data_IF_907659344732
#
_entry.id   IF_907659344732
#
_cell.length_a   1.000
_cell.length_b   1.000
_cell.length_c   1.000
_cell.angle_alpha   90.00
_cell.angle_beta   90.00
_cell.angle_gamma   90.00
#
_symmetry.space_group_name_H-M   'P 1'
#
loop_
_entity.id
_entity.type
_entity.pdbx_description
1 polymer ?
#
# COMPACT_ATOMS: atom_id res chain seq x y z
N UNK A 1 -24.27 6.47 11.18
CA UNK A 1 -24.05 5.37 11.76
C UNK A 1 -22.95 5.04 12.54
N UNK A 2 -23.24 5.48 13.32
CA UNK A 2 -23.25 4.85 15.04
C UNK A 2 -21.99 3.72 15.07
N UNK A 3 -20.92 4.02 15.67
CA UNK A 3 -20.03 3.61 16.98
C UNK A 3 -20.70 2.35 16.87
N UNK A 4 -19.79 1.41 17.90
CA UNK A 4 -19.93 0.50 19.42
C UNK A 4 -18.96 -0.56 19.40
N UNK A 5 -18.32 0.40 19.68
CA UNK A 5 -17.08 -0.47 21.12
C UNK A 5 -18.20 -1.17 22.12
N UNK A 6 -17.89 -2.64 22.47
CA UNK A 6 -18.39 -3.19 23.20
C UNK A 6 -17.83 -4.83 23.37
N UNK A 7 -17.29 -5.58 24.00
CA UNK A 7 -16.94 -5.65 25.33
C UNK A 7 -15.89 -6.82 25.63
N UNK A 8 -14.93 -7.21 25.85
CA UNK A 8 -14.34 -8.23 26.96
C UNK A 8 -14.96 -9.04 27.68
N UNK A 9 -15.13 -9.78 27.68
CA UNK A 9 -15.81 -10.48 28.96
C UNK A 9 -14.88 -11.45 30.00
N UNK A 10 -14.56 -11.13 30.46
CA UNK A 10 -13.76 -11.38 31.74
C UNK A 10 -14.48 -12.55 33.01
N UNK A 11 -13.65 -13.80 32.34
CA UNK A 11 -14.16 -14.68 33.09
C UNK A 11 -13.43 -14.93 34.25
N UNK A 12 -13.83 -14.26 36.06
CA UNK A 12 -13.67 -14.72 37.24
C UNK A 12 -13.77 -16.32 37.79
N UNK A 13 -13.11 -17.14 37.89
CA UNK A 13 -13.21 -18.40 38.40
C UNK A 13 -12.52 -18.46 39.76
N UNK A 14 -13.82 -18.63 40.30
CA UNK A 14 -13.80 -19.40 41.88
C UNK A 14 -12.42 -19.11 42.56
N UNK A 15 -12.23 -18.65 43.78
CA UNK A 15 -11.60 -18.89 45.03
C UNK A 15 -12.47 -20.57 45.91
N UNK A 16 -11.62 -21.50 46.01
CA UNK A 16 -12.20 -22.00 47.33
C UNK A 16 -12.11 -21.73 48.47
N UNK A 17 -13.91 -21.68 49.32
CA UNK A 17 -13.69 -21.83 50.66
C UNK A 17 -13.17 -22.68 51.43
N UNK A 18 -12.05 -22.57 52.24
CA UNK A 18 -11.95 -23.76 53.09
C UNK A 18 -12.85 -23.82 54.65
N UNK A 19 -13.57 -24.44 54.75
CA UNK A 19 -13.95 -24.31 56.04
C UNK A 19 -13.04 -23.88 57.29
N UNK A 20 -13.22 -23.14 58.01
CA UNK A 20 -12.29 -23.39 59.54
C UNK A 20 -13.14 -23.75 60.26
N UNK A 21 -12.76 -25.22 61.03
CA UNK A 21 -12.73 -25.64 62.52
C UNK A 21 -12.66 -27.05 62.59
N UNK A 22 -11.62 -27.07 63.66
CA UNK A 22 -11.40 -28.54 63.82
C UNK A 22 -9.84 -28.54 63.34
N UNK A 23 -9.18 -28.31 64.07
CA UNK A 23 -7.88 -28.97 64.82
C UNK A 23 -7.53 -28.18 66.53
N UNK A 24 -8.03 -27.93 67.18
CA UNK A 24 -7.66 -27.94 68.48
C UNK A 24 -7.27 -29.23 68.82
N UNK A 25 -5.60 -29.11 69.55
CA UNK A 25 -5.41 -30.79 70.72
C UNK A 25 -4.40 -31.62 70.02
N UNK A 26 -3.43 -30.94 69.73
CA UNK A 26 -2.19 -32.33 70.13
C UNK A 26 -0.84 -30.94 70.39
N UNK A 27 -1.25 -30.47 71.49
CA UNK A 27 0.51 -30.00 71.77
C UNK A 27 1.20 -30.69 72.50
N UNK A 28 1.82 -31.39 71.86
CA UNK A 28 2.81 -32.69 72.43
C UNK A 28 4.05 -32.08 72.20
N UNK A 29 4.81 -31.66 73.37
CA UNK A 29 6.00 -30.86 73.46
C UNK A 29 6.87 -31.62 73.06
N UNK A 30 7.39 -31.39 71.80
CA UNK A 30 8.94 -32.07 71.89
C UNK A 30 10.00 -30.98 71.68
N UNK A 31 10.59 -30.41 72.35
CA UNK A 31 11.40 -29.84 72.43
C UNK A 31 12.44 -29.58 71.46
N UNK A 32 11.98 -28.88 70.38
CA UNK A 32 12.97 -28.12 69.18
C UNK A 32 13.90 -27.27 70.27
N UNK A 33 15.35 -28.31 70.91
CA UNK A 33 16.58 -27.40 71.09
C UNK A 33 17.02 -27.23 69.69
N UNK A 34 17.07 -25.83 69.64
CA UNK A 34 17.77 -24.63 68.95
C UNK A 34 18.92 -25.05 69.22
N UNK A 35 20.04 -26.13 68.78
CA UNK A 35 21.12 -25.98 68.31
C UNK A 35 21.52 -25.06 67.68
N UNK A 36 22.78 -24.26 68.12
CA UNK A 36 23.06 -23.51 67.07
C UNK A 36 24.10 -24.27 65.75
N UNK A 37 23.48 -24.46 65.13
CA UNK A 37 23.71 -25.38 63.73
C UNK A 37 25.06 -24.87 63.42
N UNK A 38 25.93 -25.69 63.66
CA UNK A 38 27.26 -25.51 63.87
C UNK A 38 28.04 -25.36 61.94
N UNK A 39 27.74 -24.18 61.62
CA UNK A 39 27.67 -23.92 60.24
C UNK A 39 29.15 -24.73 58.92
N UNK A 40 29.68 -24.78 60.42
CA UNK A 40 31.58 -25.22 60.07
C UNK A 40 31.61 -26.72 60.06
N UNK A 41 30.79 -27.40 60.22
CA UNK A 41 30.63 -28.71 61.01
C UNK A 41 30.09 -29.08 59.65
N UNK A 42 28.73 -28.35 58.77
CA UNK A 42 28.26 -28.78 58.23
C UNK A 42 28.83 -28.79 56.63
N UNK A 43 29.73 -27.39 56.67
CA UNK A 43 30.60 -27.10 55.39
C UNK A 43 31.82 -28.15 55.44
N UNK A 44 32.25 -28.44 56.47
CA UNK A 44 33.31 -29.40 56.00
C UNK A 44 32.67 -30.40 56.28
N UNK A 45 31.42 -31.08 56.70
CA UNK A 45 30.97 -32.18 55.79
C UNK A 45 30.28 -32.07 54.17
N UNK A 46 30.01 -30.81 53.81
CA UNK A 46 29.21 -30.56 52.44
C UNK A 46 30.68 -30.68 51.40
N UNK A 47 32.03 -30.55 51.85
CA UNK A 47 32.96 -30.36 51.43
C UNK A 47 33.45 -31.08 51.00
N UNK A 48 33.47 -32.50 52.24
CA UNK A 48 33.95 -33.83 52.29
C UNK A 48 33.15 -34.86 51.19
N UNK A 49 31.87 -34.72 51.36
CA UNK A 49 30.51 -35.12 50.06
C UNK A 49 31.19 -34.60 49.03
N UNK A 50 31.37 -33.53 48.91
CA UNK A 50 31.27 -32.79 46.87
C UNK A 50 32.73 -33.71 46.67
N UNK A 51 33.51 -33.58 47.49
CA UNK A 51 34.83 -33.88 46.86
C UNK A 51 35.05 -35.40 46.30
N UNK A 52 33.95 -36.21 46.95
CA UNK A 52 34.00 -37.39 46.15
C UNK A 52 33.09 -37.22 44.93
N UNK A 53 31.88 -36.85 45.10
CA UNK A 53 30.82 -36.71 43.47
C UNK A 53 30.89 -35.36 42.90
N UNK A 54 31.97 -34.81 42.43
CA UNK A 54 32.01 -33.46 41.77
C UNK A 54 32.15 -33.83 39.79
N UNK A 55 31.50 -33.13 39.39
CA UNK A 55 31.68 -32.70 38.33
C UNK A 55 32.01 -31.27 37.89
N UNK A 56 32.88 -31.23 36.42
CA UNK A 56 33.49 -30.02 36.15
C UNK A 56 32.19 -29.22 36.00
N UNK A 57 31.84 -28.03 35.99
CA UNK A 57 31.26 -27.26 35.54
C UNK A 57 31.87 -26.46 34.46
N UNK A 58 30.53 -26.93 32.81
CA UNK A 58 30.42 -26.54 31.80
C UNK A 58 30.87 -24.81 31.76
N UNK A 59 30.39 -23.94 33.08
CA UNK A 59 30.76 -22.85 33.20
C UNK A 59 31.18 -22.29 34.08
N UNK A 60 32.74 -22.14 34.80
CA UNK A 60 33.01 -21.47 36.04
C UNK A 60 32.48 -20.25 36.59
N UNK A 61 32.55 -20.82 37.90
CA UNK A 61 31.99 -19.24 38.55
C UNK A 61 32.90 -18.08 38.64
N UNK A 62 32.43 -16.61 38.75
CA UNK A 62 33.56 -15.89 38.38
C UNK A 62 35.00 -16.06 39.19
N UNK A 63 34.47 -16.62 40.71
CA UNK A 63 36.01 -16.49 40.77
C UNK A 63 37.01 -17.74 40.55
N UNK A 64 36.19 -18.71 40.14
CA UNK A 64 37.05 -20.50 39.58
C UNK A 64 37.87 -19.73 38.10
N UNK A 65 37.14 -18.60 37.30
CA UNK A 65 37.31 -18.23 36.26
C UNK A 65 38.90 -17.16 36.55
N UNK A 66 38.29 -16.41 37.11
CA UNK A 66 39.88 -15.07 37.37
C UNK A 66 41.19 -16.01 37.90
N UNK A 67 40.79 -17.06 39.23
CA UNK A 67 41.94 -17.67 39.46
C UNK A 67 42.53 -19.31 38.60
N UNK A 68 41.86 -18.90 37.48
CA UNK A 68 42.18 -20.66 36.86
C UNK A 68 42.14 -21.82 37.57
N UNK A 69 41.10 -21.39 38.21
CA UNK A 69 40.85 -23.00 39.39
C UNK A 69 39.80 -23.18 38.48
N UNK A 70 39.57 -24.97 38.39
CA UNK A 70 38.56 -25.38 38.16
C UNK A 70 37.54 -25.86 39.10
N UNK A 71 36.64 -25.14 38.24
CA UNK A 71 35.00 -25.09 39.05
C UNK A 71 34.30 -26.41 39.44
N UNK A 72 34.04 -26.98 40.06
CA UNK A 72 33.47 -28.05 40.38
C UNK A 72 32.23 -28.03 41.25
N UNK A 73 31.27 -28.42 40.60
CA UNK A 73 29.65 -28.70 42.01
C UNK A 73 29.54 -30.09 42.14
N UNK A 74 28.92 -30.19 42.92
CA UNK A 74 28.25 -31.60 43.59
C UNK A 74 26.97 -31.91 42.78
N UNK A 75 27.64 -33.57 42.49
CA UNK A 75 26.41 -34.30 41.30
C UNK A 75 25.22 -34.45 42.03
N UNK A 76 24.72 -33.75 42.76
CA UNK A 76 23.34 -34.42 43.28
C UNK A 76 22.31 -33.09 43.55
N UNK A 77 22.94 -31.97 42.88
CA UNK A 77 22.23 -30.83 43.01
C UNK A 77 21.95 -29.81 44.50
N UNK A 78 22.32 -30.68 45.83
CA UNK A 78 22.32 -30.05 47.07
C UNK A 78 22.86 -28.64 47.16
N UNK A 79 23.84 -28.48 46.37
CA UNK A 79 24.42 -26.87 46.37
C UNK A 79 24.74 -26.03 45.45
N UNK A 80 24.16 -25.07 45.82
CA UNK A 80 24.11 -23.76 44.95
C UNK A 80 25.70 -23.51 44.57
N UNK A 81 26.63 -23.58 45.38
CA UNK A 81 28.13 -23.41 45.51
C UNK A 81 29.02 -24.29 44.84
N UNK A 82 29.78 -23.58 43.83
CA UNK A 82 31.07 -25.09 43.80
C UNK A 82 31.98 -25.30 44.85
N UNK A 83 32.78 -26.31 44.80
CA UNK A 83 33.17 -26.55 45.83
C UNK A 83 34.34 -25.63 46.12
N UNK A 84 35.03 -24.65 45.58
CA UNK A 84 35.81 -24.04 45.89
C UNK A 84 35.25 -22.66 46.86
N UNK A 85 33.93 -22.30 46.51
CA UNK A 85 33.34 -21.31 47.44
C UNK A 85 32.24 -21.72 48.34
N UNK A 86 32.28 -23.39 48.74
CA UNK A 86 31.98 -23.92 49.90
C UNK A 86 33.23 -23.76 50.96
N UNK A 87 34.52 -24.30 49.90
CA UNK A 87 35.96 -24.42 50.84
C UNK A 87 35.80 -23.01 51.22
N UNK A 88 35.69 -21.46 50.73
CA UNK A 88 36.18 -20.24 50.90
C UNK A 88 34.37 -19.45 52.07
N UNK A 89 33.28 -20.57 52.04
CA UNK A 89 32.50 -19.35 52.87
C UNK A 89 32.17 -18.54 51.94
N UNK A 90 31.98 -18.12 51.08
CA UNK A 90 31.60 -17.30 50.19
C UNK A 90 30.34 -17.68 49.32
N UNK A 91 29.62 -16.63 48.70
CA UNK A 91 28.67 -16.84 47.34
C UNK A 91 29.59 -17.10 46.46
N UNK A 92 28.49 -17.37 45.44
CA UNK A 92 28.87 -18.41 44.24
C UNK A 92 27.93 -18.22 43.55
N UNK A 93 28.50 -17.76 42.53
CA UNK A 93 27.52 -17.07 40.87
C UNK A 93 27.54 -17.95 39.87
N UNK A 94 28.00 -19.26 40.14
CA UNK A 94 28.29 -20.08 38.73
C UNK A 94 27.05 -20.70 38.17
N UNK A 95 26.40 -21.25 39.19
CA UNK A 95 24.26 -21.43 38.76
C UNK A 95 23.65 -20.18 38.30
N UNK A 96 23.81 -19.05 38.58
CA UNK A 96 23.65 -18.06 37.73
C UNK A 96 23.85 -17.40 36.81
N UNK A 97 25.42 -17.82 36.15
CA UNK A 97 25.89 -17.14 35.46
C UNK A 97 24.94 -18.27 34.09
N UNK A 98 25.27 -19.40 34.54
CA UNK A 98 24.99 -20.80 33.66
C UNK A 98 23.55 -20.28 33.16
N UNK A 99 22.85 -19.90 34.46
CA UNK A 99 21.30 -19.97 33.85
C UNK A 99 21.21 -18.53 33.08
N UNK A 100 21.42 -18.22 33.47
CA UNK A 100 21.63 -16.03 32.51
C UNK A 100 22.08 -16.71 31.15
N UNK A 101 23.29 -17.26 30.90
CA UNK A 101 24.18 -17.54 29.99
C UNK A 101 22.63 -18.38 28.84
N UNK A 102 22.28 -19.37 29.55
CA UNK A 102 21.52 -20.07 28.55
C UNK A 102 20.13 -18.98 28.32
N UNK A 103 19.77 -18.52 29.52
CA UNK A 103 18.45 -17.92 28.98
C UNK A 103 18.98 -16.95 27.72
N UNK A 104 20.43 -16.43 27.85
CA UNK A 104 20.67 -15.87 26.44
C UNK A 104 20.89 -16.26 25.17
N UNK A 105 21.21 -17.19 25.56
CA UNK A 105 20.96 -17.87 23.80
C UNK A 105 19.36 -18.23 23.84
N UNK A 106 18.96 -18.99 24.24
CA UNK A 106 17.46 -19.35 23.88
C UNK A 106 16.76 -17.76 23.29
N UNK A 107 17.31 -16.35 24.07
CA UNK A 107 16.59 -15.12 23.27
C UNK A 107 17.61 -14.84 22.27
N UNK A 108 18.42 -15.23 21.43
CA UNK A 108 19.70 -14.80 20.65
C UNK A 108 18.36 -16.18 19.35
N UNK A 109 18.88 -16.92 20.01
CA UNK A 109 18.21 -18.05 19.11
C UNK A 109 16.72 -17.20 18.24
N UNK A 110 15.65 -16.90 19.35
CA UNK A 110 14.68 -16.23 19.24
C UNK A 110 14.64 -14.96 18.18
N UNK A 111 15.42 -13.95 18.43
CA UNK A 111 15.81 -13.45 17.76
C UNK A 111 16.05 -13.16 16.56
N UNK A 112 17.28 -14.40 16.19
CA UNK A 112 17.88 -14.55 14.48
C UNK A 112 16.67 -15.46 14.47
N UNK A 113 15.37 -15.86 14.37
CA UNK A 113 14.48 -16.24 13.87
C UNK A 113 13.26 -15.22 13.39
N UNK A 114 13.39 -14.35 14.64
CA UNK A 114 12.50 -13.25 13.88
C UNK A 114 13.30 -12.31 12.80
N UNK A 115 14.42 -12.55 13.00
CA UNK A 115 15.20 -11.44 11.91
C UNK A 115 15.06 -12.37 10.85
N UNK A 116 15.10 -13.09 10.47
CA UNK A 116 15.12 -14.16 9.63
C UNK A 116 13.33 -14.18 8.80
N UNK A 117 12.41 -14.26 10.01
CA UNK A 117 11.03 -14.13 8.83
C UNK A 117 10.95 -12.98 8.95
N UNK A 118 11.32 -11.99 9.99
CA UNK A 118 11.12 -10.29 9.07
C UNK A 118 12.11 -9.95 7.33
N UNK A 119 13.43 -10.65 7.43
CA UNK A 119 14.26 -10.68 6.11
C UNK A 119 13.34 -11.30 5.01
N UNK A 120 12.59 -12.32 5.06
CA UNK A 120 11.75 -13.18 4.37
C UNK A 120 10.76 -12.24 3.74
N UNK A 121 9.78 -11.43 4.81
CA UNK A 121 9.12 -10.73 4.53
C UNK A 121 9.03 -9.36 4.08
N UNK A 122 10.42 -9.07 3.86
CA UNK A 122 10.81 -7.69 3.08
C UNK A 122 10.92 -8.15 2.18
N UNK A 123 11.92 -9.14 1.63
CA UNK A 123 11.80 -9.72 0.33
C UNK A 123 10.76 -10.24 -0.58
N UNK A 124 9.64 -10.59 0.10
CA UNK A 124 8.42 -10.57 -0.43
C UNK A 124 7.50 -9.39 -1.08
N UNK A 125 8.38 -8.21 0.00
CA UNK A 125 7.76 -6.71 -0.51
C UNK A 125 8.16 -6.51 -1.56
N UNK A 126 9.43 -6.41 -1.52
CA UNK A 126 9.98 -5.58 -2.37
C UNK A 126 10.19 -6.48 -3.81
N UNK A 127 9.54 -7.49 -3.88
CA UNK A 127 9.15 -8.46 -5.15
C UNK A 127 7.96 -7.36 -5.74
N UNK A 128 6.85 -7.57 -4.81
CA UNK A 128 5.54 -6.81 -5.61
C UNK A 128 5.88 -5.42 -5.37
N UNK A 129 6.84 -4.57 -4.78
CA UNK A 129 7.40 -3.47 -5.25
C UNK A 129 7.46 -3.49 -6.65
N UNK A 130 8.24 -4.26 -6.94
CA UNK A 130 9.21 -4.28 -8.63
C UNK A 130 7.57 -4.57 -9.59
N UNK A 131 7.13 -5.18 -9.32
CA UNK A 131 5.52 -5.72 -10.09
C UNK A 131 5.23 -4.38 -10.06
N UNK A 132 4.38 -3.43 -8.98
CA UNK A 132 3.39 -2.45 -8.61
C UNK A 132 4.83 -1.21 -9.70
N UNK A 133 6.17 -1.38 -9.51
CA UNK A 133 7.00 -0.20 -10.39
C UNK A 133 7.05 -0.72 -11.75
N UNK A 134 6.73 -2.05 -11.95
CA UNK A 134 6.51 -2.22 -13.08
C UNK A 134 5.18 -1.87 -14.26
N UNK A 135 4.15 -2.26 -13.48
CA UNK A 135 2.78 -1.77 -14.00
C UNK A 135 2.68 -0.32 -13.74
N UNK A 136 3.52 0.58 -13.21
CA UNK A 136 3.39 2.24 -13.07
C UNK A 136 4.18 2.70 -14.37
N UNK A 137 5.23 1.88 -14.69
CA UNK A 137 6.05 2.33 -16.13
C UNK A 137 5.39 2.48 -17.31
N UNK A 138 4.43 0.53 -17.20
CA UNK A 138 3.85 0.71 -18.41
C UNK A 138 2.24 1.73 -18.26
N UNK A 139 1.91 1.99 -17.48
CA UNK A 139 0.53 2.82 -17.22
C UNK A 139 1.06 4.71 -17.56
N UNK A 140 2.04 4.59 -17.49
CA UNK A 140 2.98 6.01 -17.63
C UNK A 140 2.89 5.79 -19.13
N UNK A 141 4.03 4.85 -20.09
CA UNK A 141 3.79 4.80 -20.85
C UNK A 141 3.03 4.39 -22.30
N UNK A 142 2.02 4.28 -21.49
CA UNK A 142 0.26 3.98 -22.50
C UNK A 142 0.01 5.94 -22.26
N UNK A 143 -0.21 6.46 -20.80
CA UNK A 143 -0.41 8.05 -21.16
C UNK A 143 0.44 8.81 -22.02
N UNK A 144 1.34 8.95 -22.16
CA UNK A 144 2.18 9.51 -22.80
C UNK A 144 2.13 9.25 -24.23
N UNK A 145 1.82 7.75 -24.73
CA UNK A 145 0.92 7.81 -26.41
C UNK A 145 0.06 8.29 -26.16
N UNK A 146 -1.25 7.92 -25.29
CA UNK A 146 -2.46 8.55 -25.69
C UNK A 146 -2.11 10.24 -25.79
N UNK A 147 -1.51 10.98 -24.83
CA UNK A 147 -1.13 12.18 -25.16
C UNK A 147 -0.87 12.79 -26.39
N UNK A 148 0.36 12.21 -27.11
CA UNK A 148 0.90 12.46 -28.05
C UNK A 148 0.16 12.37 -29.18
N UNK A 149 -0.76 10.83 -29.49
CA UNK A 149 -2.14 10.48 -29.95
C UNK A 149 -3.39 12.33 -30.32
N UNK A 150 -3.46 12.44 -29.11
CA UNK A 150 -4.72 13.67 -28.67
C UNK A 150 -4.08 14.93 -29.11
N UNK A 151 -2.67 15.00 -29.40
CA UNK A 151 -2.26 16.33 -29.57
C UNK A 151 -2.32 16.56 -31.41
N UNK A 152 -2.03 15.01 -31.81
CA UNK A 152 -1.84 15.07 -33.47
C UNK A 152 -3.26 14.87 -33.65
N UNK A 153 -4.25 14.45 -33.23
CA UNK A 153 -5.85 14.54 -33.69
C UNK A 153 -6.17 16.15 -33.86
N UNK A 154 -6.11 17.06 -32.33
CA UNK A 154 -6.02 17.93 -32.29
C UNK A 154 -5.47 19.11 -33.39
N UNK A 155 -3.89 18.89 -33.28
CA UNK A 155 -3.62 19.67 -34.77
C UNK A 155 -4.18 19.32 -36.10
N UNK A 156 -4.23 17.99 -36.40
CA UNK A 156 -5.11 17.62 -37.89
C UNK A 156 -6.48 18.26 -37.75
N UNK A 157 -7.31 18.30 -36.68
CA UNK A 157 -8.46 18.61 -36.67
C UNK A 157 -8.37 20.33 -37.08
N UNK A 158 -7.66 20.61 -36.75
CA UNK A 158 -7.50 22.35 -36.62
C UNK A 158 -7.37 22.36 -38.31
N UNK A 159 -6.35 21.50 -38.94
CA UNK A 159 -5.64 22.16 -40.50
C UNK A 159 -6.94 21.81 -41.08
N UNK A 160 -8.03 20.34 -40.66
CA UNK A 160 -8.81 20.27 -41.38
C UNK A 160 -10.39 21.32 -41.83
N UNK A 161 -10.42 21.94 -40.17
CA UNK A 161 -11.41 22.81 -39.92
C UNK A 161 -10.58 24.18 -41.03
N UNK A 162 -9.83 24.82 -40.81
CA UNK A 162 -8.90 25.60 -41.76
C UNK A 162 -9.14 25.54 -43.02
N UNK A 163 -8.61 24.62 -43.39
CA UNK A 163 -8.72 24.00 -45.18
C UNK A 163 -10.18 24.10 -45.11
N UNK A 164 -11.48 23.61 -44.52
CA UNK A 164 -12.62 23.63 -44.80
C UNK A 164 -13.24 24.94 -44.88
N UNK A 165 -13.09 25.79 -44.06
CA UNK A 165 -12.97 27.44 -44.00
C UNK A 165 -12.84 27.88 -45.53
N UNK A 166 -11.27 27.99 -46.00
CA UNK A 166 -10.64 28.12 -47.48
C UNK A 166 -11.34 28.11 -48.45
N UNK A 167 -11.70 26.53 -48.49
CA UNK A 167 -12.65 25.96 -49.66
C UNK A 167 -14.28 26.84 -49.72
N UNK A 168 -14.84 27.04 -48.35
CA UNK A 168 -16.19 27.65 -48.74
C UNK A 168 -15.62 29.49 -49.21
N UNK A 169 -14.33 29.59 -48.52
CA UNK A 169 -14.29 31.13 -49.07
C UNK A 169 -14.14 31.35 -50.51
N UNK A 170 -13.66 30.19 -51.02
CA UNK A 170 -13.33 30.37 -52.47
C UNK A 170 -14.57 29.90 -53.01
N UNK A 171 -15.26 29.15 -52.85
CA UNK A 171 -16.78 29.11 -53.14
C UNK A 171 -17.92 30.17 -53.06
N UNK A 172 -17.62 31.01 -52.32
CA UNK A 172 -18.16 31.91 -51.80
C UNK A 172 -17.17 33.46 -52.85
N UNK A 173 -16.50 33.40 -53.32
CA UNK A 173 -15.45 34.34 -54.45
C UNK A 173 -15.61 33.52 -55.36
N UNK A 174 -16.60 32.70 -56.17
CA UNK A 174 -16.81 32.71 -57.31
C UNK A 174 -18.52 33.07 -57.50
N UNK A 175 -18.97 33.15 -56.62
CA UNK A 175 -20.66 33.25 -56.32
C UNK A 175 -21.07 35.08 -57.42
N UNK A 176 -20.03 35.96 -57.13
CA UNK A 176 -20.12 37.41 -57.58
C UNK A 176 -20.00 37.44 -59.44
N UNK A 177 -18.43 36.49 -59.48
CA UNK A 177 -18.12 36.49 -60.73
C UNK A 177 -19.07 35.58 -61.49
N UNK A 178 -19.87 34.59 -61.13
CA UNK A 178 -20.94 34.36 -61.91
C UNK A 178 -22.30 35.15 -62.04
N UNK A 179 -22.41 35.71 -60.85
CA UNK A 179 -23.75 36.93 -60.82
C UNK A 179 -23.32 37.93 -62.01
N UNK A 180 -21.87 38.68 -61.83
CA UNK A 180 -21.70 39.33 -62.49
C UNK A 180 -21.89 39.14 -64.24
N UNK A 181 -21.19 37.82 -64.24
CA UNK A 181 -21.58 37.46 -66.16
C UNK A 181 -23.03 37.25 -66.13
N UNK A 182 -23.77 36.77 -65.38
CA UNK A 182 -25.45 36.48 -65.35
C UNK A 182 -25.71 37.70 -65.65
N UNK A 183 -25.87 38.90 -64.87
CA UNK A 183 -25.92 40.25 -65.17
C UNK A 183 -25.65 40.52 -66.68
N UNK A 184 -24.54 40.30 -67.01
CA UNK A 184 -23.87 40.82 -67.79
C UNK A 184 -24.62 39.75 -69.14
N UNK A 185 -24.79 38.76 -69.09
CA UNK A 185 -25.30 38.11 -70.26
C UNK A 185 -27.17 38.45 -70.28
N UNK A 186 -27.47 38.57 -69.50
CA UNK A 186 -29.41 39.53 -69.53
C UNK A 186 -28.75 40.66 -69.82
N UNK A 187 -28.03 41.50 -69.73
CA UNK A 187 -27.89 42.63 -70.02
C UNK A 187 -27.92 42.76 -71.75
N UNK A 188 -26.56 41.77 -72.45
CA UNK A 188 -26.76 41.46 -73.89
C UNK A 188 -27.79 41.12 -73.82
N UNK A 189 -28.39 40.60 -73.83
CA UNK A 189 -30.05 39.52 -74.50
C UNK A 189 -30.76 40.60 -74.44
N UNK A 190 -31.13 41.70 -73.44
CA UNK A 190 -31.28 42.58 -73.49
C UNK A 190 -31.30 43.70 -74.39
N UNK A 191 -30.27 44.12 -74.81
CA UNK A 191 -29.55 45.19 -76.04
C UNK A 191 -30.11 44.27 -77.62
N UNK A 192 -29.83 43.04 -77.67
CA UNK A 192 -30.16 41.81 -78.51
C UNK A 192 -31.84 42.58 -78.75
N UNK A 193 -32.77 42.96 -77.81
CA UNK A 193 -34.28 43.06 -78.07
C UNK A 193 -34.74 41.48 -77.80
N UNK A 194 -34.01 40.86 -76.91
CA UNK A 194 -34.54 39.60 -76.66
C UNK A 194 -35.90 40.20 -75.38
N UNK A 195 -37.05 39.64 -75.29
CA UNK A 195 -37.94 39.71 -74.36
C UNK A 195 -37.76 39.57 -72.91
N UNK A 196 -38.02 40.20 -71.81
CA UNK A 196 -37.42 39.74 -70.27
C UNK A 196 -38.30 38.71 -69.78
N UNK A 197 -39.82 38.82 -70.25
CA UNK A 197 -40.83 37.40 -70.47
C UNK A 197 -40.69 35.99 -71.46
N UNK A 198 -39.52 35.23 -71.40
CA UNK A 198 -39.69 34.88 -72.59
C UNK A 198 -41.04 33.14 -72.21
N UNK A 199 -41.97 33.20 -73.36
CA UNK A 199 -42.87 32.31 -73.07
C UNK A 199 -42.15 31.11 -73.72
N UNK A 200 -41.62 29.83 -72.89
CA UNK A 200 -40.93 28.72 -73.73
C UNK A 200 -41.86 27.76 -74.36
N UNK A 201 -43.21 28.07 -73.82
CA UNK A 201 -44.25 27.18 -74.69
C UNK A 201 -44.73 27.51 -76.14
N UNK A 202 -44.93 28.83 -76.37
CA UNK A 202 -44.85 29.62 -77.08
C UNK A 202 -43.25 28.82 -78.71
N UNK A 203 -42.07 28.70 -78.22
CA UNK A 203 -41.20 28.16 -78.54
C UNK A 203 -41.02 26.78 -79.20
N UNK A 204 -42.35 25.75 -78.69
CA UNK A 204 -42.21 24.24 -78.73
C UNK A 204 -41.32 23.66 -78.13
N UNK A 205 -40.54 23.88 -77.08
CA UNK A 205 -40.21 23.93 -75.77
C UNK A 205 -41.19 23.39 -74.85
N UNK A 206 -41.92 22.32 -74.84
CA UNK A 206 -43.06 22.15 -73.78
C UNK A 206 -42.56 22.31 -72.35
N UNK A 207 -44.24 22.29 -71.60
CA UNK A 207 -44.35 23.31 -70.59
C UNK A 207 -43.44 23.00 -68.92
N UNK A 208 -42.37 22.37 -69.20
CA UNK A 208 -40.83 21.88 -68.62
C UNK A 208 -40.01 22.60 -68.15
N UNK A 209 -40.32 24.18 -68.86
CA UNK A 209 -39.53 25.12 -69.02
C UNK A 209 -40.15 26.83 -67.78
N UNK A 210 -41.46 26.56 -68.13
CA UNK A 210 -42.34 27.32 -67.42
C UNK A 210 -42.03 27.86 -66.21
N UNK A 211 -41.25 27.30 -65.27
CA UNK A 211 -40.97 27.77 -63.62
C UNK A 211 -39.67 28.21 -64.01
N UNK A 212 -39.03 28.81 -65.00
CA UNK A 212 -38.08 29.34 -64.96
C UNK A 212 -37.96 30.82 -64.66
N UNK A 213 -38.76 31.63 -64.88
CA UNK A 213 -39.39 32.70 -64.11
C UNK A 213 -38.55 33.47 -65.60
N UNK A 214 -38.67 35.26 -65.06
CA UNK A 214 -38.65 36.40 -66.00
C UNK A 214 -36.55 36.28 -65.91
N UNK A 215 -36.08 36.22 -66.85
CA UNK A 215 -34.66 37.11 -67.09
C UNK A 215 -33.79 37.92 -66.17
N UNK A 216 -34.77 38.97 -65.25
CA UNK A 216 -34.80 39.35 -64.64
C UNK A 216 -36.20 39.67 -63.35
N UNK A 217 -35.15 39.46 -62.42
CA UNK A 217 -36.54 39.14 -61.02
C UNK A 217 -36.98 41.24 -60.92
N UNK A 218 -38.24 41.60 -61.23
CA UNK A 218 -38.41 42.80 -60.84
C UNK A 218 -38.06 42.92 -59.03
N UNK A 219 -37.42 43.82 -58.59
CA UNK A 219 -37.03 43.71 -57.43
C UNK A 219 -38.13 44.51 -56.52
N UNK A 220 -39.03 43.78 -56.49
CA UNK A 220 -40.09 43.80 -54.84
C UNK A 220 -39.53 42.95 -53.73
N UNK A 221 -38.83 44.05 -53.13
CA UNK A 221 -38.17 43.61 -51.34
C UNK A 221 -39.31 42.72 -50.86
N UNK A 222 -39.62 41.28 -50.79
CA UNK A 222 -40.52 41.61 -49.46
C UNK A 222 -39.00 41.08 -48.62
N UNK A 223 -38.94 42.00 -47.79
CA UNK A 223 -38.72 41.89 -46.01
C UNK A 223 -39.45 40.37 -45.44
N UNK A 224 -39.35 39.15 -45.70
CA UNK A 224 -39.74 38.48 -44.79
C UNK A 224 -39.23 38.48 -43.51
N UNK A 225 -39.77 39.26 -42.82
CA UNK A 225 -39.04 39.22 -41.32
C UNK A 225 -39.41 37.74 -40.46
N UNK A 226 -38.56 37.26 -40.08
CA UNK A 226 -38.16 35.90 -39.64
C UNK A 226 -38.68 35.96 -37.69
N UNK A 227 -39.41 35.74 -37.36
CA UNK A 227 -40.01 35.76 -35.86
C UNK A 227 -39.17 34.62 -34.68
N UNK A 228 -38.17 35.62 -34.02
CA UNK A 228 -37.52 34.75 -33.03
C UNK A 228 -38.85 33.96 -32.37
N UNK A 229 -38.81 32.97 -31.83
CA UNK A 229 -39.32 31.94 -31.05
C UNK A 229 -38.44 32.06 -29.87
N UNK A 230 -39.18 31.78 -28.30
CA UNK A 230 -38.65 31.92 -26.79
C UNK A 230 -38.68 29.90 -27.15
#
# INVERSE_FOLDING_TARGET
MSGRVTKRSSKKSKKPIIPQEAIENLFDSGDEVSGRRDTTEDRASLHRFATKNSLPAAMPCTYCFKNKKECRFDDVEKSSRCLECVRRGRSCDGVRVASTLNRLVDQQEKLEAQEEEAGDKVLILHKELMELQSSLAEAVSRLQRIRKIKKRVKERGAELFERGMQELDKEDNILPALQSHEEWVVNDLQSLGVPNDIDWASLGLGDEFNDVGPLKSSGVGESSSGVVGH
#
